data_IF_678115405962
#
_entry.id   IF_678115405962
#
_cell.length_a   1.000
_cell.length_b   1.000
_cell.length_c   1.000
_cell.angle_alpha   90.00
_cell.angle_beta   90.00
_cell.angle_gamma   90.00
#
_symmetry.space_group_name_H-M   'P 1'
#
loop_
_entity.id
_entity.type
_entity.pdbx_description
1 polymer ?
#
# COMPACT_ATOMS: atom_id res chain seq x y z
N UNK A 1 -7.24 8.76 39.40
CA UNK A 1 -6.95 7.96 38.29
C UNK A 1 -7.14 8.56 37.28
N UNK A 2 -5.67 8.08 36.30
CA UNK A 2 -5.65 9.39 35.26
C UNK A 2 -6.00 8.37 34.14
N UNK A 3 -7.32 8.56 33.02
CA UNK A 3 -8.05 8.40 31.87
C UNK A 3 -6.72 8.34 31.04
N UNK A 4 -6.28 7.07 30.83
CA UNK A 4 -4.99 7.30 29.56
C UNK A 4 -5.61 7.68 27.86
N UNK A 5 -5.38 8.66 27.52
CA UNK A 5 -5.99 9.25 26.31
C UNK A 5 -5.43 8.30 25.51
N UNK A 6 -5.81 7.45 25.48
CA UNK A 6 -4.87 6.19 24.04
C UNK A 6 -6.09 5.00 23.40
N UNK A 7 -7.09 5.83 23.35
CA UNK A 7 -8.11 5.04 23.41
C UNK A 7 -8.68 5.12 21.38
N UNK A 8 -8.73 3.84 21.08
CA UNK A 8 -8.68 3.68 19.56
C UNK A 8 -10.70 4.31 18.92
N UNK A 9 -10.52 4.02 17.94
CA UNK A 9 -12.15 4.68 17.66
C UNK A 9 -13.13 3.61 17.87
N UNK A 10 -12.64 2.48 17.83
CA UNK A 10 -13.52 1.32 18.65
C UNK A 10 -14.11 1.44 20.26
N UNK A 11 -12.82 1.62 20.85
CA UNK A 11 -12.94 2.18 22.20
C UNK A 11 -14.35 3.26 22.49
N UNK A 12 -13.91 3.92 21.65
CA UNK A 12 -14.82 5.77 21.42
C UNK A 12 -16.08 5.12 21.81
N UNK A 13 -16.36 4.22 19.88
CA UNK A 13 -17.85 3.46 20.20
C UNK A 13 -18.05 2.67 20.92
N UNK A 14 -17.30 1.72 21.51
CA UNK A 14 -17.94 0.62 22.54
C UNK A 14 -18.11 1.71 23.84
N UNK A 15 -17.23 2.79 24.45
CA UNK A 15 -17.86 3.81 25.75
C UNK A 15 -19.30 3.87 25.50
N UNK A 16 -19.43 4.95 24.31
CA UNK A 16 -20.89 5.32 23.77
C UNK A 16 -21.97 4.44 23.82
N UNK A 17 -21.58 3.09 23.56
CA UNK A 17 -22.86 1.73 23.38
C UNK A 17 -23.03 1.76 24.56
N UNK A 18 -22.23 1.56 25.41
CA UNK A 18 -22.54 1.42 27.01
C UNK A 18 -23.68 2.55 27.46
N UNK A 19 -22.48 3.50 27.29
CA UNK A 19 -23.89 4.70 28.19
C UNK A 19 -24.92 4.60 27.35
N UNK A 20 -24.98 4.31 26.29
CA UNK A 20 -26.26 4.46 25.72
C UNK A 20 -27.12 3.30 26.36
N UNK A 21 -27.16 2.26 26.27
CA UNK A 21 -27.41 1.12 26.78
C UNK A 21 -27.86 1.44 28.56
N UNK A 22 -26.95 1.70 29.03
CA UNK A 22 -27.20 2.18 30.37
C UNK A 22 -28.17 3.30 30.41
N UNK A 23 -28.79 4.20 29.98
CA UNK A 23 -29.22 5.37 30.10
C UNK A 23 -30.71 4.57 29.11
N UNK A 24 -31.01 4.17 28.48
CA UNK A 24 -32.06 2.84 27.95
C UNK A 24 -32.95 1.87 29.20
N UNK A 25 -31.82 1.60 29.97
CA UNK A 25 -32.11 0.64 31.07
C UNK A 25 -32.52 1.25 31.58
N UNK A 26 -32.09 2.26 32.05
CA UNK A 26 -32.73 3.08 33.38
C UNK A 26 -34.02 3.22 33.48
N UNK A 27 -34.97 2.97 34.39
CA UNK A 27 -36.24 4.35 34.66
C UNK A 27 -36.15 5.46 35.10
N UNK A 28 -36.02 6.08 33.49
CA UNK A 28 -35.60 7.61 33.55
C UNK A 28 -36.48 8.67 32.84
N UNK A 29 -36.47 9.52 33.54
CA UNK A 29 -37.50 10.82 33.20
C UNK A 29 -37.51 11.14 31.24
N UNK A 30 -38.31 12.05 31.34
CA UNK A 30 -38.40 12.02 29.48
C UNK A 30 -37.01 12.66 29.15
N UNK A 31 -36.27 13.50 29.58
CA UNK A 31 -34.93 13.63 29.05
C UNK A 31 -34.14 12.99 29.17
N UNK A 32 -34.15 11.96 30.03
CA UNK A 32 -33.09 10.90 29.79
C UNK A 32 -33.31 9.80 28.83
N UNK A 33 -35.09 9.62 28.28
CA UNK A 33 -34.90 8.91 26.80
C UNK A 33 -34.59 9.56 25.57
N UNK A 34 -34.70 11.00 25.25
CA UNK A 34 -34.61 11.69 25.02
C UNK A 34 -32.78 11.90 24.95
N UNK A 35 -32.00 11.81 25.40
CA UNK A 35 -31.00 12.23 25.31
C UNK A 35 -30.42 10.28 24.76
N UNK A 36 -31.39 9.20 25.38
CA UNK A 36 -30.69 7.97 25.23
C UNK A 36 -31.08 7.90 23.26
N UNK A 37 -31.88 8.75 22.96
CA UNK A 37 -32.55 8.77 21.55
C UNK A 37 -31.24 9.30 20.63
N UNK A 38 -31.04 10.62 21.04
CA UNK A 38 -29.46 11.43 20.45
C UNK A 38 -28.65 10.71 20.13
N UNK A 39 -27.89 9.61 21.38
CA UNK A 39 -26.73 9.16 21.37
C UNK A 39 -27.06 7.90 20.75
N UNK A 40 -28.23 7.27 20.59
CA UNK A 40 -28.40 5.99 19.11
C UNK A 40 -28.16 6.48 17.95
N UNK A 41 -28.89 7.88 17.49
CA UNK A 41 -27.83 8.47 16.22
C UNK A 41 -26.83 8.71 15.82
N UNK A 42 -26.60 9.12 17.28
CA UNK A 42 -25.04 9.31 16.75
C UNK A 42 -24.07 8.20 17.07
N UNK A 43 -24.53 7.34 17.48
CA UNK A 43 -23.86 6.00 16.75
C UNK A 43 -24.06 5.41 16.34
N UNK A 44 -25.39 5.66 15.61
CA UNK A 44 -25.34 5.12 14.02
C UNK A 44 -24.36 5.90 12.95
N UNK A 45 -23.80 7.02 13.48
CA UNK A 45 -23.67 8.06 12.27
C UNK A 45 -21.94 7.21 12.57
N UNK A 46 -21.75 7.33 13.59
CA UNK A 46 -20.05 6.77 14.28
C UNK A 46 -19.90 5.58 13.38
N UNK A 47 -20.73 4.57 13.85
CA UNK A 47 -20.43 3.21 13.06
C UNK A 47 -20.46 3.07 11.31
N UNK A 48 -21.84 3.83 10.97
CA UNK A 48 -21.45 3.85 9.43
C UNK A 48 -20.05 4.71 8.88
N UNK A 49 -19.42 5.68 9.79
CA UNK A 49 -18.15 6.64 9.40
C UNK A 49 -17.04 5.11 9.38
N UNK A 50 -17.00 4.65 11.07
CA UNK A 50 -16.13 3.15 10.70
C UNK A 50 -16.15 2.41 9.55
N UNK A 51 -17.40 1.62 9.02
CA UNK A 51 -17.28 1.25 8.20
C UNK A 51 -16.72 1.67 6.85
N UNK A 52 -16.93 2.78 6.63
CA UNK A 52 -16.12 4.07 5.77
C UNK A 52 -14.85 3.55 5.49
N UNK A 53 -14.51 3.75 6.76
CA UNK A 53 -13.24 3.97 7.21
C UNK A 53 -12.48 2.84 6.70
N UNK A 54 -12.45 1.61 7.20
CA UNK A 54 -12.57 0.69 7.00
C UNK A 54 -12.27 -0.30 5.72
N UNK A 55 -13.42 0.12 4.49
CA UNK A 55 -13.56 -0.02 3.45
C UNK A 55 -11.86 0.92 2.80
N UNK A 56 -12.43 1.96 3.10
CA UNK A 56 -10.94 2.65 2.23
C UNK A 56 -9.91 2.38 2.71
N UNK A 57 -9.38 2.12 4.09
CA UNK A 57 -7.81 0.68 4.56
C UNK A 57 -8.15 -0.27 3.87
N UNK A 58 -8.82 -1.03 3.41
CA UNK A 58 -8.75 -2.03 2.48
C UNK A 58 -8.51 -1.73 1.02
N UNK A 59 -9.19 -0.97 0.47
CA UNK A 59 -8.80 -0.34 -0.73
C UNK A 59 -7.24 0.24 -0.75
N UNK A 60 -6.82 0.46 -0.05
CA UNK A 60 -5.62 1.13 0.01
C UNK A 60 -4.74 0.50 -0.03
N UNK A 61 -4.82 -0.79 0.97
CA UNK A 61 -3.92 -1.96 1.22
C UNK A 61 -3.86 -2.34 -0.56
N UNK A 62 -5.12 -2.59 -1.07
CA UNK A 62 -4.99 -3.20 -2.30
C UNK A 62 -4.44 -2.63 -3.34
N UNK A 63 -4.53 -1.32 -3.46
CA UNK A 63 -4.02 -0.43 -3.99
C UNK A 63 -2.10 -0.32 -4.08
N UNK A 64 -2.02 -0.52 -2.88
CA UNK A 64 -0.42 -0.37 -2.15
C UNK A 64 0.22 -1.95 -2.85
N UNK A 65 -0.57 -2.61 -3.02
CA UNK A 65 -0.11 -4.36 -3.21
C UNK A 65 0.00 -4.51 -4.94
N UNK A 66 -0.98 -4.24 -5.34
CA UNK A 66 -1.37 -3.59 -6.78
C UNK A 66 -0.02 -2.96 -7.67
N UNK A 67 -0.20 -1.67 -7.05
CA UNK A 67 1.56 -1.03 -7.29
C UNK A 67 2.73 -1.41 -6.65
N UNK A 68 3.05 -2.04 -5.78
CA UNK A 68 4.15 -3.02 -5.87
C UNK A 68 4.46 -4.60 -7.21
N UNK A 69 2.97 -4.66 -7.57
CA UNK A 69 3.65 -5.83 -8.18
C UNK A 69 3.71 -5.12 -9.35
N UNK A 70 2.98 -4.02 -10.48
CA UNK A 70 3.50 -3.12 -11.02
C UNK A 70 4.88 -2.68 -11.12
N UNK A 71 4.93 -2.34 -10.31
CA UNK A 71 6.66 -1.57 -10.29
C UNK A 71 7.80 -2.99 -10.38
N UNK A 72 7.38 -3.90 -9.60
CA UNK A 72 8.26 -5.00 -10.27
C UNK A 72 8.26 -5.56 -11.82
N UNK A 73 6.57 -5.50 -12.06
CA UNK A 73 6.82 -5.98 -13.70
C UNK A 73 7.59 -5.02 -14.60
N UNK A 74 7.65 -3.52 -14.50
CA UNK A 74 8.44 -2.21 -14.78
C UNK A 74 9.68 -2.68 -14.68
N UNK A 75 10.15 -3.13 -13.51
CA UNK A 75 11.75 -3.12 -13.40
C UNK A 75 12.12 -4.59 -14.30
N UNK A 76 11.16 -5.32 -14.12
CA UNK A 76 11.47 -6.76 -15.00
C UNK A 76 11.39 -6.36 -16.74
N UNK A 77 10.58 -5.85 -17.18
CA UNK A 77 10.74 -4.88 -18.68
C UNK A 77 12.15 -4.06 -19.35
N UNK A 78 12.17 -3.39 -18.22
CA UNK A 78 13.45 -2.96 -18.21
C UNK A 78 14.68 -3.36 -18.36
N UNK A 79 14.79 -4.15 -17.52
CA UNK A 79 16.03 -5.30 -17.35
C UNK A 79 15.77 -6.29 -18.69
N UNK A 80 15.06 -6.76 -19.35
CA UNK A 80 14.33 -7.22 -20.79
C UNK A 80 15.25 -6.70 -21.77
N UNK A 81 14.59 -5.22 -21.56
CA UNK A 81 14.79 -4.45 -22.78
C UNK A 81 16.34 -3.87 -22.88
N UNK A 82 16.95 -3.20 -21.61
CA UNK A 82 18.64 -3.23 -21.00
C UNK A 82 19.38 -4.33 -22.21
N UNK A 83 18.81 -5.92 -21.33
CA UNK A 83 19.62 -6.75 -22.35
C UNK A 83 19.54 -7.08 -23.65
N UNK A 84 18.23 -6.74 -24.19
CA UNK A 84 17.64 -6.82 -25.68
C UNK A 84 19.04 -5.74 -26.25
N UNK A 85 18.85 -4.45 -25.61
CA UNK A 85 20.18 -3.58 -26.15
C UNK A 85 21.46 -3.87 -25.83
N UNK A 86 22.07 -4.38 -24.99
CA UNK A 86 22.95 -4.80 -24.92
C UNK A 86 23.69 -5.72 -26.28
N UNK A 87 22.51 -6.90 -26.10
CA UNK A 87 23.08 -7.66 -27.05
C UNK A 87 22.73 -7.04 -28.87
N UNK A 88 21.84 -6.54 -29.02
CA UNK A 88 22.06 -5.95 -30.12
C UNK A 88 22.81 -5.01 -30.40
N UNK A 89 23.62 -4.09 -29.61
CA UNK A 89 24.81 -3.41 -29.24
C UNK A 89 26.27 -4.53 -29.42
N UNK A 90 26.35 -5.49 -28.85
CA UNK A 90 27.14 -6.95 -29.19
C UNK A 90 27.62 -7.21 -30.62
N UNK A 91 26.27 -7.49 -30.84
CA UNK A 91 25.79 -8.24 -32.21
C UNK A 91 26.77 -7.02 -33.35
N UNK A 92 26.39 -6.02 -33.32
CA UNK A 92 26.37 -4.84 -34.24
C UNK A 92 27.91 -3.90 -34.03
N UNK A 93 28.24 -4.39 -32.56
CA UNK A 93 29.49 -3.32 -32.51
C UNK A 93 30.83 -3.78 -33.10
N UNK A 94 31.01 -5.53 -33.45
CA UNK A 94 32.56 -5.36 -34.51
C UNK A 94 31.77 -4.62 -36.17
N UNK A 95 30.79 -4.85 -36.31
CA UNK A 95 30.69 -4.24 -38.24
C UNK A 95 30.76 -2.49 -37.58
N UNK A 96 30.29 -2.09 -36.69
CA UNK A 96 30.77 -0.38 -36.29
C UNK A 96 32.09 -0.12 -35.89
N UNK A 97 32.84 -1.27 -35.70
CA UNK A 97 34.53 -1.84 -35.16
C UNK A 97 35.15 -1.10 -36.84
N UNK A 98 34.91 -1.85 -37.54
CA UNK A 98 35.13 -2.09 -38.94
C UNK A 98 34.88 -0.44 -39.09
N UNK A 99 33.74 0.40 -39.39
CA UNK A 99 33.99 1.78 -39.62
C UNK A 99 34.10 2.66 -39.12
N UNK A 100 34.96 2.72 -38.15
CA UNK A 100 35.58 3.54 -37.15
C UNK A 100 34.60 4.02 -35.79
N UNK A 101 33.35 3.62 -36.39
CA UNK A 101 32.14 4.68 -35.58
C UNK A 101 32.19 3.96 -34.18
N UNK A 102 32.50 2.69 -33.90
CA UNK A 102 32.54 2.18 -32.22
C UNK A 102 33.86 2.27 -31.78
N UNK A 103 34.49 3.08 -30.86
CA UNK A 103 35.60 2.55 -30.17
C UNK A 103 35.61 0.98 -29.87
N UNK A 104 36.89 0.19 -29.97
CA UNK A 104 36.88 -1.25 -29.29
C UNK A 104 37.32 -0.76 -27.76
N UNK A 105 35.97 -1.70 -27.14
CA UNK A 105 36.07 -2.30 -26.33
C UNK A 105 37.44 -2.76 -25.38
N UNK A 106 38.30 -2.09 -25.17
CA UNK A 106 39.27 -2.85 -24.06
C UNK A 106 39.07 -4.07 -22.91
N UNK A 107 38.22 -4.77 -23.07
CA UNK A 107 37.53 -5.59 -21.75
C UNK A 107 36.96 -6.53 -22.56
N UNK A 108 36.89 -7.52 -23.52
CA UNK A 108 36.64 -8.50 -23.94
C UNK A 108 37.26 -9.52 -23.30
N UNK A 109 36.47 -10.52 -22.39
CA UNK A 109 36.93 -11.77 -21.68
C UNK A 109 37.67 -12.11 -22.49
N UNK A 110 39.02 -12.85 -21.66
CA UNK A 110 39.75 -13.88 -22.97
C UNK A 110 39.31 -15.16 -22.70
N UNK A 111 39.09 -15.29 -24.41
CA UNK A 111 38.61 -16.54 -24.48
C UNK A 111 39.79 -18.12 -23.49
N UNK A 112 39.14 -19.30 -23.77
CA UNK A 112 39.80 -19.95 -23.11
C UNK A 112 40.88 -19.99 -23.74
N UNK A 113 42.32 -20.08 -23.28
CA UNK A 113 43.48 -20.29 -22.92
C UNK A 113 43.90 -22.02 -23.08
N UNK A 114 44.29 -22.14 -24.64
CA UNK A 114 44.41 -23.35 -24.65
C UNK A 114 45.79 -23.65 -24.58
N UNK A 115 46.00 -24.80 -23.70
CA UNK A 115 47.07 -24.94 -23.28
C UNK A 115 47.93 -25.78 -23.85
N UNK A 116 49.31 -25.18 -24.59
CA UNK A 116 50.18 -26.10 -25.02
C UNK A 116 50.84 -26.94 -24.33
#
# INVERSE_FOLDING_TARGET
>A
MAIRIGRSFADLISILEQVTAGLKSAAGDAKQKAYALELGKYLSVLRALDEKQEKAKAELHKLSKDLKKNETEVRLLLGKVVSYLESEYGKSSPELQKYGVARRQPGGKKGPRVKA
#
